data_IF_299737241967
#
_entry.id   IF_299737241967
#
_cell.length_a   1.000
_cell.length_b   1.000
_cell.length_c   1.000
_cell.angle_alpha   90.00
_cell.angle_beta   90.00
_cell.angle_gamma   90.00
#
_symmetry.space_group_name_H-M   'P 1'
#
loop_
_entity.id
_entity.type
_entity.pdbx_description
1 polymer ?
#
# COMPACT_ATOMS: atom_id res chain seq x y z
N UNK A 1 16.44 17.81 -13.11
CA UNK A 1 15.17 18.21 -12.43
C UNK A 1 15.30 17.76 -11.07
N UNK A 2 15.04 18.02 -9.84
CA UNK A 2 15.25 17.95 -8.17
C UNK A 2 13.97 17.21 -8.27
N UNK A 3 14.39 15.42 -8.06
CA UNK A 3 12.93 14.40 -7.70
C UNK A 3 12.57 15.11 -6.30
N UNK A 4 12.67 15.85 -5.57
CA UNK A 4 12.21 16.31 -4.34
C UNK A 4 11.35 17.49 -4.78
N UNK A 5 11.54 18.27 -5.63
CA UNK A 5 10.63 19.24 -6.34
C UNK A 5 9.44 18.92 -6.72
N UNK A 6 9.85 17.87 -7.78
CA UNK A 6 8.74 17.26 -8.20
C UNK A 6 7.65 16.09 -7.88
N UNK A 7 8.21 15.53 -6.80
CA UNK A 7 7.15 14.67 -5.81
C UNK A 7 6.36 16.08 -5.14
N UNK A 8 6.71 17.43 -4.35
CA UNK A 8 5.86 17.87 -3.58
C UNK A 8 4.55 18.59 -5.19
N UNK A 9 5.47 19.06 -6.16
CA UNK A 9 4.25 19.31 -6.98
C UNK A 9 3.75 18.56 -7.02
N UNK A 10 3.86 17.15 -7.81
CA UNK A 10 3.06 16.04 -7.97
C UNK A 10 1.78 15.73 -6.76
N UNK A 11 2.63 15.93 -5.65
CA UNK A 11 1.49 15.36 -3.77
C UNK A 11 0.44 16.44 -4.41
N UNK A 12 0.69 17.83 -4.23
CA UNK A 12 -0.57 18.71 -4.52
C UNK A 12 -1.37 18.53 -5.90
N UNK A 13 -0.67 18.35 -6.68
CA UNK A 13 -1.68 17.59 -8.16
C UNK A 13 -2.59 16.54 -8.04
N UNK A 14 -2.01 15.20 -6.80
CA UNK A 14 -2.62 14.12 -6.80
C UNK A 14 -3.76 14.36 -5.53
N UNK A 15 -3.85 15.29 -4.76
CA UNK A 15 -5.04 16.19 -3.73
C UNK A 15 -6.18 16.32 -4.41
N UNK A 16 -5.93 17.17 -5.99
CA UNK A 16 -7.12 17.50 -6.44
C UNK A 16 -8.17 15.90 -6.66
N UNK A 17 -7.60 15.02 -7.64
CA UNK A 17 -7.93 14.45 -8.59
C UNK A 17 -8.36 13.02 -7.09
N UNK A 18 -7.72 13.20 -6.07
CA UNK A 18 -8.40 12.33 -4.92
C UNK A 18 -9.81 13.32 -3.82
N UNK A 19 -9.62 14.39 -3.84
CA UNK A 19 -10.72 14.98 -3.25
C UNK A 19 -11.62 15.36 -4.19
N UNK A 20 -11.58 15.39 -5.50
CA UNK A 20 -12.72 15.52 -6.42
C UNK A 20 -14.19 14.23 -6.15
N UNK A 21 -13.91 13.56 -5.20
CA UNK A 21 -14.94 12.78 -5.28
C UNK A 21 -15.79 13.16 -4.16
N UNK A 22 -15.47 13.61 -2.97
CA UNK A 22 -15.95 14.26 -2.56
C UNK A 22 -17.09 15.83 -2.62
N UNK A 23 -16.97 15.77 -4.23
CA UNK A 23 -17.49 17.10 -5.00
C UNK A 23 -18.66 16.76 -5.68
N UNK A 24 -18.61 15.38 -6.08
CA UNK A 24 -19.30 14.41 -6.97
C UNK A 24 -20.49 14.08 -6.52
N UNK A 25 -22.18 14.12 -7.14
CA UNK A 25 -22.86 13.09 -6.78
C UNK A 25 -22.39 11.66 -6.84
N UNK A 26 -23.25 11.09 -5.90
CA UNK A 26 -22.76 9.43 -4.92
C UNK A 26 -22.09 8.35 -6.13
N UNK A 27 -22.98 8.75 -7.09
CA UNK A 27 -23.34 7.82 -8.43
C UNK A 27 -22.06 8.19 -9.31
N UNK A 28 -21.59 9.04 -9.33
CA UNK A 28 -20.44 9.60 -10.61
C UNK A 28 -19.36 9.39 -9.55
N UNK A 29 -19.07 9.63 -8.08
CA UNK A 29 -18.19 9.20 -7.18
C UNK A 29 -17.89 7.55 -7.09
N UNK A 30 -18.74 7.50 -7.26
CA UNK A 30 -18.78 5.66 -7.66
C UNK A 30 -18.22 5.30 -8.23
N UNK A 31 -18.71 5.47 -9.85
CA UNK A 31 -18.15 4.97 -11.27
C UNK A 31 -16.63 5.48 -11.32
N UNK A 32 -16.16 7.17 -10.83
CA UNK A 32 -15.21 7.49 -10.69
C UNK A 32 -14.18 6.50 -9.65
N UNK A 33 -14.78 6.13 -8.49
CA UNK A 33 -13.81 5.21 -7.64
C UNK A 33 -13.61 4.23 -8.15
N UNK A 34 -14.30 3.37 -8.96
CA UNK A 34 -14.42 2.10 -9.39
C UNK A 34 -13.40 1.61 -10.34
N UNK A 35 -12.94 3.07 -11.10
CA UNK A 35 -12.30 2.97 -12.26
C UNK A 35 -10.68 3.44 -11.81
N UNK A 36 -10.96 4.61 -11.20
CA UNK A 36 -9.87 5.32 -10.60
C UNK A 36 -8.52 3.87 -9.88
N UNK A 37 -9.50 3.35 -8.96
CA UNK A 37 -8.48 2.47 -7.82
C UNK A 37 -7.75 1.52 -8.96
N UNK A 38 -8.28 0.67 -9.56
CA UNK A 38 -7.78 -0.32 -10.20
C UNK A 38 -6.51 0.76 -11.32
N UNK A 39 -7.32 1.65 -11.64
CA UNK A 39 -6.31 1.97 -13.22
C UNK A 39 -5.01 2.71 -12.32
N UNK A 40 -4.78 3.33 -11.11
CA UNK A 40 -3.71 3.66 -10.39
C UNK A 40 -3.12 2.75 -9.61
N UNK A 41 -3.55 1.59 -9.60
CA UNK A 41 -2.87 0.43 -9.01
C UNK A 41 -2.27 -0.46 -10.85
N UNK A 42 -2.89 -0.21 -11.48
CA UNK A 42 -2.13 -1.22 -12.39
C UNK A 42 -0.87 -0.09 -12.87
N UNK A 43 -1.48 1.24 -13.06
CA UNK A 43 -0.22 2.22 -13.42
C UNK A 43 0.97 1.80 -12.42
N UNK A 44 0.40 1.46 -11.12
CA UNK A 44 1.74 1.46 -10.17
C UNK A 44 2.50 0.33 -10.34
N UNK A 45 1.94 -0.93 -10.67
CA UNK A 45 2.27 -2.26 -10.82
C UNK A 45 2.90 -1.91 -12.16
N UNK A 46 2.71 -1.41 -13.06
CA UNK A 46 3.76 -1.85 -14.63
C UNK A 46 4.98 -0.97 -13.84
N UNK A 47 4.69 0.37 -13.49
CA UNK A 47 6.11 1.45 -13.03
C UNK A 47 7.38 0.08 -12.01
N UNK A 48 6.49 -0.68 -11.90
CA UNK A 48 7.23 -1.36 -10.37
C UNK A 48 7.90 -2.55 -11.20
N UNK A 49 7.32 -3.23 -12.00
CA UNK A 49 7.64 -4.11 -13.10
C UNK A 49 8.87 -3.32 -13.95
N UNK A 50 8.76 -2.03 -14.16
CA UNK A 50 9.82 -1.16 -15.65
C UNK A 50 10.81 -1.46 -14.54
N UNK A 51 10.70 -0.92 -13.27
CA UNK A 51 12.22 -0.60 -12.23
C UNK A 51 12.86 -1.96 -11.98
N UNK A 52 11.70 -2.93 -11.52
CA UNK A 52 12.60 -4.15 -11.63
C UNK A 52 13.30 -4.29 -13.08
N UNK A 53 12.94 -4.44 -14.17
CA UNK A 53 13.95 -4.41 -15.58
C UNK A 53 15.43 -4.09 -15.43
N UNK A 54 15.32 -2.36 -14.83
CA UNK A 54 16.74 -2.20 -15.05
C UNK A 54 17.52 -2.56 -13.72
N UNK A 55 16.67 -3.22 -12.46
CA UNK A 55 17.71 -3.52 -11.56
C UNK A 55 18.25 -4.92 -11.71
N UNK A 56 19.02 -5.49 -10.87
CA UNK A 56 19.65 -6.55 -10.95
C UNK A 56 19.91 -7.12 -9.49
N UNK A 57 19.79 -8.40 -9.17
CA UNK A 57 19.52 -9.79 -8.10
C UNK A 57 18.54 -9.33 -7.26
N UNK A 58 19.03 -9.22 -6.25
CA UNK A 58 17.29 -9.05 -5.44
C UNK A 58 17.00 -7.69 -5.37
N UNK A 59 17.38 -6.69 -5.31
CA UNK A 59 16.23 -5.31 -5.76
C UNK A 59 15.49 -5.32 -6.81
N UNK A 60 15.61 -6.55 -8.12
CA UNK A 60 15.16 -6.92 -9.13
C UNK A 60 13.54 -7.54 -8.53
N UNK A 61 13.96 -8.32 -7.60
CA UNK A 61 13.13 -9.17 -6.93
C UNK A 61 12.22 -8.89 -6.05
N UNK A 62 12.68 -7.48 -5.33
CA UNK A 62 11.76 -7.00 -4.40
C UNK A 62 10.76 -6.00 -5.47
N UNK A 63 11.03 -5.61 -6.27
CA UNK A 63 10.20 -4.91 -7.29
C UNK A 63 9.32 -5.81 -7.95
N UNK A 64 9.49 -6.88 -8.57
CA UNK A 64 8.37 -7.88 -9.19
C UNK A 64 7.64 -8.15 -8.29
N UNK A 65 7.80 -8.55 -6.77
CA UNK A 65 7.09 -8.75 -5.66
C UNK A 65 6.42 -7.93 -5.31
N UNK A 66 6.89 -6.59 -5.67
CA UNK A 66 5.84 -5.31 -5.20
C UNK A 66 4.50 -5.06 -6.13
N UNK A 67 5.36 -5.44 -7.66
CA UNK A 67 4.15 -5.14 -8.95
C UNK A 67 3.39 -6.12 -8.52
N UNK A 68 3.30 -7.75 -8.16
CA UNK A 68 1.57 -8.62 -7.95
C UNK A 68 1.66 -8.27 -7.06
N UNK A 69 1.91 -7.59 -5.93
CA UNK A 69 1.21 -7.38 -4.90
C UNK A 69 0.20 -6.39 -5.41
N UNK A 70 0.65 -4.92 -5.86
CA UNK A 70 0.19 -3.73 -6.37
C UNK A 70 -0.60 -4.40 -7.33
N UNK A 71 -1.00 -5.43 -8.47
CA UNK A 71 -1.30 -6.05 -9.37
C UNK A 71 -2.63 -7.14 -8.60
N UNK A 72 -2.43 -7.72 -7.29
CA UNK A 72 -3.55 -8.50 -6.63
C UNK A 72 -3.92 -7.32 -6.17
N UNK A 73 -3.67 -6.51 -5.29
CA UNK A 73 -4.58 -5.26 -5.03
C UNK A 73 -5.61 -4.83 -6.19
N UNK A 74 -4.71 -4.26 -7.24
CA UNK A 74 -5.88 -3.55 -8.06
C UNK A 74 -6.65 -4.61 -8.64
N UNK A 75 -6.87 -6.24 -8.72
CA UNK A 75 -7.79 -7.38 -8.98
C UNK A 75 -8.33 -7.21 -8.04
N UNK A 76 -8.15 -6.86 -6.73
CA UNK A 76 -9.60 -6.75 -5.65
C UNK A 76 -10.60 -5.50 -5.41
N UNK A 77 -9.57 -4.98 -6.70
CA UNK A 77 -11.18 -3.52 -6.99
C UNK A 77 -11.52 -3.79 -7.90
N UNK A 78 -11.64 -5.03 -8.55
CA UNK A 78 -12.74 -5.16 -9.97
C UNK A 78 -13.60 -5.72 -9.72
N UNK A 79 -15.16 -5.10 -9.10
CA UNK A 79 -15.80 -6.22 -8.86
C UNK A 79 -16.25 -7.13 -10.01
N UNK A 80 -16.35 -6.87 -11.65
CA UNK A 80 -17.04 -7.78 -12.07
C UNK A 80 -15.45 -8.67 -11.98
N UNK A 81 -14.50 -8.89 -11.61
CA UNK A 81 -13.64 -10.08 -11.80
C UNK A 81 -14.11 -11.17 -10.45
N UNK A 82 -14.31 -10.64 -9.27
CA UNK A 82 -14.86 -11.11 -8.45
C UNK A 82 -16.42 -11.56 -8.70
N UNK A 83 -17.52 -11.05 -9.66
CA UNK A 83 -18.47 -12.06 -9.44
C UNK A 83 -18.36 -13.03 -10.37
N UNK A 84 -17.41 -13.10 -11.56
CA UNK A 84 -17.00 -14.36 -12.76
C UNK A 84 -16.37 -14.99 -11.66
N UNK A 85 -15.58 -14.89 -10.53
CA UNK A 85 -15.56 -15.70 -9.70
C UNK A 85 -16.37 -16.69 -8.76
N UNK A 86 -17.13 -15.43 -8.05
CA UNK A 86 -18.94 -15.82 -7.63
C UNK A 86 -19.11 -16.82 -7.89
N UNK A 87 -19.49 -16.56 -9.20
CA UNK A 87 -20.54 -17.75 -10.31
C UNK A 87 -19.67 -18.99 -10.47
N UNK A 88 -18.79 -19.14 -11.01
CA UNK A 88 -17.78 -20.17 -11.18
C UNK A 88 -17.45 -21.11 -9.95
N UNK A 89 -16.81 -20.83 -8.97
CA UNK A 89 -16.47 -21.00 -7.27
C UNK A 89 -17.55 -21.51 -6.44
N UNK A 90 -18.86 -20.84 -7.00
CA UNK A 90 -19.88 -20.92 -5.65
C UNK A 90 -19.36 -20.52 -4.41
N UNK A 91 -19.92 -22.17 -3.63
CA UNK A 91 -19.92 -21.68 -1.91
C UNK A 91 -18.16 -21.72 -1.81
N UNK A 92 -17.30 -22.14 -2.17
CA UNK A 92 -16.00 -22.16 -1.99
C UNK A 92 -15.24 -20.56 -2.56
N UNK A 93 -16.54 -19.48 -2.53
CA UNK A 93 -15.91 -18.52 -3.12
C UNK A 93 -15.49 -17.47 -1.64
N UNK A 94 -15.56 -17.67 -0.51
CA UNK A 94 -14.89 -17.20 0.70
C UNK A 94 -13.29 -17.32 0.80
N UNK A 95 -12.83 -18.73 0.68
CA UNK A 95 -11.77 -18.91 0.46
C UNK A 95 -11.38 -18.84 -0.36
N UNK A 96 -11.44 -18.52 -1.85
CA UNK A 96 -10.78 -17.85 -2.87
C UNK A 96 -10.55 -16.22 -2.57
N UNK A 97 -11.39 -15.69 -1.61
CA UNK A 97 -10.83 -14.34 -1.36
C UNK A 97 -9.78 -14.02 0.20
N UNK A 98 -9.84 -15.17 0.98
CA UNK A 98 -8.83 -15.51 2.16
C UNK A 98 -7.48 -15.67 1.27
N UNK A 99 -7.53 -17.14 0.36
CA UNK A 99 -6.12 -17.28 -0.10
C UNK A 99 -5.87 -15.69 -1.22
N UNK A 100 -6.67 -15.37 -2.16
CA UNK A 100 -5.85 -13.96 -2.91
C UNK A 100 -5.07 -13.07 -1.53
N UNK A 101 -5.98 -12.84 -0.55
CA UNK A 101 -5.37 -11.70 0.21
C UNK A 101 -4.03 -12.24 0.80
N UNK A 102 -3.97 -13.12 1.22
CA UNK A 102 -2.67 -13.94 2.05
C UNK A 102 -1.90 -13.97 1.01
N UNK A 103 -2.12 -13.92 -0.37
CA UNK A 103 -0.87 -14.33 -1.26
C UNK A 103 -0.38 -13.11 -1.64
N UNK A 104 -1.63 -11.60 -1.52
CA UNK A 104 -0.80 -10.19 -1.64
C UNK A 104 -0.01 -10.06 0.07
N UNK A 105 -0.74 -10.24 0.91
CA UNK A 105 0.22 -10.05 1.46
C UNK A 105 1.73 -11.00 1.63
N UNK A 106 1.39 -11.57 1.48
CA UNK A 106 2.93 -12.77 1.13
C UNK A 106 3.57 -11.60 -0.05
N UNK A 107 3.48 -11.14 -1.33
CA UNK A 107 3.84 -10.38 -1.89
C UNK A 107 4.80 -9.53 -1.14
N UNK A 108 4.26 -8.58 -0.65
CA UNK A 108 4.86 -7.47 0.32
C UNK A 108 5.58 -7.96 1.51
N UNK A 109 5.55 -8.56 2.22
CA UNK A 109 6.31 -9.20 3.05
C UNK A 109 7.23 -9.53 2.17
N UNK A 110 7.78 -10.56 1.15
CA UNK A 110 8.60 -10.96 0.18
C UNK A 110 9.45 -9.79 -0.14
N UNK A 111 8.59 -8.54 -1.19
CA UNK A 111 9.30 -7.18 -1.02
C UNK A 111 10.27 -6.37 -0.47
N UNK A 112 9.56 -6.69 1.32
CA UNK A 112 10.31 -6.11 2.23
C UNK A 112 11.58 -6.87 2.55
N UNK A 113 11.02 -8.42 2.52
CA UNK A 113 12.57 -9.25 2.82
C UNK A 113 13.74 -8.61 1.95
N UNK A 114 13.42 -8.84 0.47
CA UNK A 114 14.11 -9.04 -0.59
C UNK A 114 15.03 -7.13 -0.37
N UNK A 115 13.63 -6.11 -0.16
CA UNK A 115 14.84 -4.84 0.77
C UNK A 115 16.06 -4.91 1.31
N UNK A 116 15.10 -5.51 2.76
CA UNK A 116 15.98 -5.65 3.39
C UNK A 116 17.32 -6.73 3.17
N UNK A 117 17.64 -7.53 2.34
CA UNK A 117 18.62 -8.22 2.19
C UNK A 117 19.54 -7.24 1.06
N UNK A 118 19.36 -5.99 0.75
CA UNK A 118 20.20 -5.12 -0.21
C UNK A 118 20.83 -4.01 0.73
N UNK A 119 19.58 -3.89 2.38
CA UNK A 119 19.81 -2.44 2.85
C UNK A 119 20.97 -3.51 3.56
N UNK A 120 22.48 -2.71 4.60
CA UNK A 120 23.28 -3.24 5.34
C UNK A 120 22.75 -2.74 6.90
N UNK A 121 22.54 -3.85 7.54
CA UNK A 121 22.03 -3.76 9.02
C UNK A 121 22.88 -2.61 9.77
N UNK A 122 22.72 -1.15 9.61
CA UNK A 122 23.07 -0.17 10.80
C UNK A 122 22.61 0.43 11.39
N UNK A 123 22.58 1.10 12.66
CA UNK A 123 21.97 1.18 13.01
C UNK A 123 20.78 2.06 13.55
N UNK A 124 20.02 2.09 13.86
CA UNK A 124 18.21 2.30 14.02
C UNK A 124 18.95 3.60 14.52
N UNK A 125 18.52 5.16 13.99
CA UNK A 125 18.89 6.29 14.61
C UNK A 125 17.89 6.33 15.51
N UNK A 126 18.23 7.37 16.67
CA UNK A 126 17.05 7.91 18.05
C UNK A 126 15.44 7.87 17.39
N UNK A 127 15.59 8.99 16.36
CA UNK A 127 14.23 9.41 15.57
C UNK A 127 13.75 8.01 14.98
N UNK A 128 14.47 7.03 14.43
CA UNK A 128 14.13 6.30 13.63
C UNK A 128 12.93 4.94 15.20
N UNK A 129 13.80 4.88 15.81
CA UNK A 129 12.91 4.17 17.20
C UNK A 129 12.20 4.62 17.50
N UNK A 130 11.83 6.05 17.85
CA UNK A 130 10.67 6.61 17.74
C UNK A 130 9.52 6.46 16.68
N UNK A 131 9.98 6.70 15.60
CA UNK A 131 8.90 6.04 14.83
C UNK A 131 8.41 5.09 14.72
N UNK A 132 9.39 3.99 14.78
CA UNK A 132 8.91 2.38 15.14
C UNK A 132 7.95 2.33 16.46
N UNK A 133 8.37 3.15 17.41
CA UNK A 133 7.88 2.95 18.44
C UNK A 133 6.00 3.66 18.51
N UNK A 134 6.14 4.73 17.87
CA UNK A 134 4.63 5.42 17.56
C UNK A 134 4.03 4.53 17.00
N UNK A 135 4.36 4.09 15.61
CA UNK A 135 4.07 3.32 14.60
C UNK A 135 3.13 1.81 15.17
N UNK A 136 4.31 1.14 16.37
CA UNK A 136 3.84 0.31 17.05
C UNK A 136 2.99 0.26 18.11
N UNK A 137 2.87 1.51 18.80
CA UNK A 137 1.29 2.08 19.74
C UNK A 137 -0.08 1.84 18.74
N UNK A 138 0.30 2.93 17.99
CA UNK A 138 -1.00 3.31 16.95
C UNK A 138 -1.39 1.30 16.32
N UNK A 139 -0.60 1.05 15.92
CA UNK A 139 -0.90 -0.85 15.70
C UNK A 139 -1.47 -1.31 16.47
N UNK A 140 -0.49 -1.44 18.36
CA UNK A 140 -1.36 -1.96 19.19
C UNK A 140 -2.61 -1.37 19.51
N UNK A 141 -2.67 -0.20 19.74
CA UNK A 141 -4.16 0.38 19.84
C UNK A 141 -5.25 0.12 18.94
N UNK A 142 -5.26 0.09 17.76
CA UNK A 142 -5.87 -0.84 16.55
C UNK A 142 -6.11 -2.17 16.46
N UNK A 143 -5.17 -3.21 17.34
CA UNK A 143 -5.41 -4.61 17.81
C UNK A 143 -6.12 -4.34 18.45
N UNK A 144 -6.20 -3.54 19.73
CA UNK A 144 -6.31 -4.02 21.17
C UNK A 144 -8.02 -3.44 21.16
N UNK A 145 -8.17 -2.04 20.35
CA UNK A 145 -9.48 -1.48 19.97
C UNK A 145 -10.32 -3.02 19.29
N UNK A 146 -9.78 -3.32 18.13
CA UNK A 146 -10.81 -4.44 17.77
C UNK A 146 -10.95 -5.91 18.04
N UNK A 147 -9.40 -6.25 19.09
CA UNK A 147 -10.23 -7.29 19.54
C UNK A 147 -11.90 -7.45 20.07
N UNK A 148 -11.86 -7.16 21.12
CA UNK A 148 -13.07 -7.23 22.08
C UNK A 148 -14.51 -7.28 21.15
N UNK A 149 -14.53 -6.61 19.50
CA UNK A 149 -15.86 -7.20 18.47
C UNK A 149 -15.20 -8.59 18.07
N UNK A 150 -13.64 -8.91 17.69
CA UNK A 150 -13.41 -9.73 17.29
C UNK A 150 -13.80 -11.25 18.25
N UNK A 151 -13.77 -11.17 19.35
CA UNK A 151 -13.76 -11.70 20.34
C UNK A 151 -15.31 -12.32 20.76
N UNK A 152 -15.78 -11.52 20.85
CA UNK A 152 -17.35 -11.35 20.43
C UNK A 152 -17.88 -12.41 19.71
N UNK A 153 -17.33 -12.23 18.59
CA UNK A 153 -17.83 -12.51 16.61
C UNK A 153 -17.41 -14.34 17.12
N UNK A 154 -16.45 -14.70 18.02
CA UNK A 154 -15.92 -15.86 17.93
C UNK A 154 -16.82 -16.20 19.42
N UNK A 155 -17.08 -15.75 20.01
CA UNK A 155 -17.71 -16.78 21.41
C UNK A 155 -19.54 -16.30 21.15
N UNK A 156 -20.01 -15.61 20.82
CA UNK A 156 -21.38 -15.30 20.64
C UNK A 156 -22.29 -16.49 19.12
N UNK A 157 -21.30 -16.65 18.24
CA UNK A 157 -21.67 -17.51 17.28
C UNK A 157 -21.21 -18.99 17.63
N UNK A 158 -22.45 -20.09 17.36
CA UNK A 158 -22.37 -21.25 17.90
C UNK A 158 -21.21 -21.99 16.36
N UNK A 159 -21.06 -20.82 15.14
CA UNK A 159 -20.17 -20.87 14.09
C UNK A 159 -19.28 -19.98 14.29
N UNK A 160 -18.46 -21.13 14.77
CA UNK A 160 -16.80 -20.30 14.31
C UNK A 160 -16.51 -20.61 12.98
N UNK A 161 -16.82 -19.78 11.84
CA UNK A 161 -17.13 -20.21 10.34
C UNK A 161 -15.66 -19.69 10.78
N UNK A 162 -15.12 -20.32 9.55
CA UNK A 162 -13.71 -20.42 8.94
C UNK A 162 -13.55 -18.68 8.16
N UNK A 163 -14.36 -18.33 7.95
CA UNK A 163 -14.84 -16.76 7.21
C UNK A 163 -14.29 -15.81 8.80
N UNK A 164 -14.61 -15.92 9.64
CA UNK A 164 -14.62 -15.23 10.98
C UNK A 164 -13.15 -14.92 11.60
N UNK A 165 -12.38 -16.73 11.83
CA UNK A 165 -11.29 -16.86 11.92
C UNK A 165 -10.39 -16.11 11.04
N UNK A 166 -10.29 -16.16 9.84
CA UNK A 166 -9.74 -15.66 8.62
C UNK A 166 -9.36 -14.16 8.27
N UNK A 167 -10.80 -13.17 8.87
CA UNK A 167 -10.86 -12.25 8.75
C UNK A 167 -10.47 -11.20 10.55
N UNK A 168 -10.11 -12.04 11.47
CA UNK A 168 -8.89 -11.79 12.70
C UNK A 168 -7.49 -11.55 12.31
N UNK A 169 -7.42 -12.85 11.75
CA UNK A 169 -5.73 -12.96 10.86
C UNK A 169 -5.38 -12.12 9.95
N UNK A 170 -6.13 -11.70 9.43
CA UNK A 170 -6.37 -10.28 8.52
C UNK A 170 -5.90 -9.19 9.19
N UNK A 171 -6.52 -8.89 9.90
CA UNK A 171 -6.51 -7.66 11.12
C UNK A 171 -5.07 -7.38 11.72
N UNK A 172 -4.70 -8.71 12.23
CA UNK A 172 -3.25 -8.95 13.23
C UNK A 172 -2.10 -8.89 11.98
N UNK A 173 -2.75 -9.10 10.58
CA UNK A 173 -1.40 -9.50 9.72
C UNK A 173 -1.14 -8.04 9.10
N UNK A 174 -2.51 -7.16 8.81
CA UNK A 174 -2.23 -5.88 8.32
C UNK A 174 -1.45 -4.99 9.46
N UNK A 175 -1.75 -5.18 10.68
CA UNK A 175 -1.02 -4.16 11.69
C UNK A 175 0.75 -4.49 11.71
N UNK A 176 0.68 -6.08 11.82
CA UNK A 176 2.19 -6.38 11.35
C UNK A 176 2.73 -6.05 10.59
N UNK A 177 2.26 -6.12 9.31
CA UNK A 177 2.97 -5.79 8.08
C UNK A 177 3.45 -4.36 8.04
N UNK A 178 2.04 -3.30 8.95
CA UNK A 178 2.46 -1.45 9.24
C UNK A 178 3.84 -1.96 9.86
N UNK A 179 3.73 -2.62 10.99
CA UNK A 179 4.79 -2.51 12.17
C UNK A 179 6.46 -3.01 11.39
N UNK A 180 6.23 -3.75 9.91
CA UNK A 180 7.03 -4.28 10.04
C UNK A 180 7.86 -3.82 8.61
N UNK A 181 6.70 -2.69 8.19
CA UNK A 181 7.52 -1.87 7.02
C UNK A 181 8.25 -0.73 7.12
N UNK A 182 7.37 -0.21 8.37
CA UNK A 182 8.69 0.90 8.89
C UNK A 182 9.90 1.23 9.18
N UNK A 183 10.56 0.13 10.08
CA UNK A 183 11.75 0.00 10.21
C UNK A 183 12.61 -0.43 8.65
N UNK A 184 11.72 -0.98 7.66
CA UNK A 184 12.59 -1.71 6.37
C UNK A 184 12.73 -0.11 5.62
N UNK A 185 11.61 0.77 5.76
CA UNK A 185 11.53 2.10 5.21
C UNK A 185 13.07 2.95 6.23
N UNK A 186 13.06 2.95 6.86
CA UNK A 186 14.12 3.74 7.89
C UNK A 186 15.41 3.21 7.55
N UNK A 187 15.72 1.62 7.22
CA UNK A 187 16.74 1.15 6.87
C UNK A 187 17.53 1.65 5.79
N UNK A 188 16.43 1.33 5.00
CA UNK A 188 16.58 1.86 3.46
C UNK A 188 16.95 3.01 2.80
N UNK A 189 16.28 3.87 3.44
CA UNK A 189 17.15 5.57 4.12
C UNK A 189 17.72 5.68 4.21
N UNK A 190 18.30 5.44 5.33
CA UNK A 190 19.91 5.76 5.84
C UNK A 190 20.44 4.49 5.01
N UNK A 191 20.66 3.66 4.36
CA UNK A 191 21.62 3.20 3.02
C UNK A 191 21.92 3.86 2.35
N UNK A 192 20.48 4.35 1.28
CA UNK A 192 20.98 5.37 0.01
C UNK A 192 21.16 6.25 0.75
N UNK A 193 21.08 7.61 1.96
CA UNK A 193 21.69 8.56 2.13
C UNK A 193 23.33 8.55 2.11
N UNK A 194 23.95 7.35 2.79
CA UNK A 194 25.04 6.90 2.53
C UNK A 194 25.73 6.48 1.30
N UNK A 195 25.27 6.03 0.50
CA UNK A 195 25.36 5.82 -0.90
C UNK A 195 25.33 7.02 -1.50
N UNK A 196 24.95 8.39 -0.91
CA UNK A 196 24.66 9.43 -1.62
C UNK A 196 23.76 9.64 -2.26
N UNK A 197 22.56 8.60 -2.94
CA UNK A 197 21.63 8.32 -3.78
C UNK A 197 20.21 9.22 -2.32
N UNK A 198 18.98 9.14 -3.31
CA UNK A 198 18.08 9.50 -3.00
C UNK A 198 17.11 8.98 -2.24
N UNK A 199 16.79 8.36 -1.13
CA UNK A 199 15.97 7.70 -0.55
C UNK A 199 14.24 7.96 -0.72
N UNK A 200 13.89 9.25 -0.97
CA UNK A 200 12.69 9.77 -0.75
C UNK A 200 11.28 9.04 -1.58
N UNK A 201 11.77 8.48 -2.77
CA UNK A 201 10.88 7.72 -3.62
C UNK A 201 10.51 6.48 -3.18
N UNK A 202 11.33 6.01 -2.10
CA UNK A 202 11.03 4.35 -1.71
C UNK A 202 10.27 4.83 -0.58
N UNK A 203 10.50 5.57 0.15
CA UNK A 203 9.61 5.93 1.36
C UNK A 203 8.22 6.46 1.06
N UNK A 204 7.95 7.29 -0.54
CA UNK A 204 6.90 7.92 -0.46
C UNK A 204 6.33 6.50 -1.02
N UNK A 205 6.88 5.60 -1.92
CA UNK A 205 5.93 4.17 -2.08
C UNK A 205 5.43 3.61 -0.81
N UNK A 206 6.59 3.50 0.29
CA UNK A 206 6.23 2.03 1.22
C UNK A 206 4.86 3.31 2.09
N UNK A 207 5.17 4.54 2.37
CA UNK A 207 4.12 5.52 3.03
C UNK A 207 2.68 5.17 2.41
N UNK A 208 2.60 5.28 1.15
CA UNK A 208 0.98 5.16 0.67
C UNK A 208 0.85 3.80 0.70
N UNK A 209 1.89 2.96 0.45
CA UNK A 209 1.23 1.19 1.03
C UNK A 209 0.85 1.58 2.70
N UNK A 210 1.52 2.43 3.59
CA UNK A 210 0.85 2.62 5.28
C UNK A 210 -0.15 2.78 5.28
N UNK A 211 -0.54 3.99 4.10
CA UNK A 211 -1.80 4.78 3.90
C UNK A 211 -2.81 4.01 3.97
N UNK A 212 -2.77 3.37 2.42
CA UNK A 212 -3.70 2.13 2.44
C UNK A 212 -3.90 1.06 3.31
N UNK A 213 -3.26 0.57 3.95
CA UNK A 213 -3.58 -0.26 5.10
C UNK A 213 -4.37 -0.05 6.32
N UNK A 214 -3.71 1.24 6.92
CA UNK A 214 -4.21 1.71 7.54
C UNK A 214 -5.32 2.50 7.59
N UNK A 215 -5.80 3.01 6.44
CA UNK A 215 -6.67 4.00 6.52
C UNK A 215 -8.43 3.71 6.81
N UNK A 216 -8.94 2.67 6.76
CA UNK A 216 -10.03 1.62 7.03
C UNK A 216 -10.10 2.03 8.74
N UNK A 217 -8.66 1.26 8.93
CA UNK A 217 -8.84 1.38 10.68
C UNK A 217 -9.35 2.75 11.25
N UNK A 218 -8.09 3.54 10.75
CA UNK A 218 -8.07 4.96 10.87
C UNK A 218 -9.62 5.53 11.36
N UNK A 219 -10.10 5.65 9.39
CA UNK A 219 -11.63 5.90 9.82
C UNK A 219 -12.59 5.28 10.68
N UNK A 220 -12.61 4.07 11.06
CA UNK A 220 -13.04 3.29 12.10
C UNK A 220 -13.29 3.96 13.80
N UNK A 221 -12.07 4.16 13.80
CA UNK A 221 -11.48 4.97 15.22
C UNK A 221 -12.10 5.81 14.87
N UNK A 222 -12.49 7.07 13.91
CA UNK A 222 -12.49 8.31 14.44
C UNK A 222 -14.17 8.46 14.11
N UNK A 223 -15.08 7.76 13.02
CA UNK A 223 -16.12 7.81 13.11
C UNK A 223 -16.70 6.96 13.89
N UNK A 224 -16.28 5.96 14.55
CA UNK A 224 -16.98 4.97 15.59
C UNK A 224 -18.01 3.85 14.43
N UNK A 225 -17.81 3.96 12.97
CA UNK A 225 -18.38 3.09 11.83
C UNK A 225 -17.86 1.52 12.05
N UNK A 226 -18.36 0.93 12.37
CA UNK A 226 -17.58 -0.63 12.61
C UNK A 226 -17.38 -0.98 10.95
N UNK A 227 -16.27 -1.38 11.07
CA UNK A 227 -15.72 -1.40 8.85
C UNK A 227 -16.20 -3.03 8.32
N UNK A 228 -17.46 -3.59 8.98
CA UNK A 228 -18.30 -4.37 8.39
C UNK A 228 -19.44 -3.48 7.03
N UNK A 229 -19.76 -2.18 8.13
CA UNK A 229 -20.77 -0.92 7.58
C UNK A 229 -19.81 0.08 6.90
N UNK A 230 -18.87 -0.17 6.72
CA UNK A 230 -18.06 1.03 5.81
C UNK A 230 -17.95 0.54 4.82
N UNK A 231 -17.74 -0.59 5.01
CA UNK A 231 -17.59 -1.43 3.40
C UNK A 231 -18.94 -1.67 2.63
N UNK A 232 -19.83 -1.66 3.25
CA UNK A 232 -20.93 -1.52 2.24
C UNK A 232 -21.92 -0.02 2.24
N UNK A 233 -21.45 0.89 3.11
CA UNK A 233 -22.46 2.39 3.18
C UNK A 233 -21.33 3.26 2.99
N UNK A 234 -19.79 3.46 3.09
CA UNK A 234 -18.60 4.34 2.85
C UNK A 234 -18.10 4.06 1.53
N UNK A 235 -17.58 2.68 1.28
CA UNK A 235 -16.29 2.91 0.49
C UNK A 235 -16.85 2.81 -1.10
N UNK A 236 -16.03 3.29 -2.02
CA UNK A 236 -16.59 3.79 -3.52
C UNK A 236 -18.01 4.62 -3.10
N UNK A 237 -18.36 5.24 -2.56
CA UNK A 237 -19.67 6.23 -2.60
C UNK A 237 -19.29 7.87 -2.61
N UNK A 238 -17.78 8.18 -2.75
CA UNK A 238 -17.49 9.42 -2.65
C UNK A 238 -16.67 9.76 -1.69
N UNK A 239 -17.12 8.85 -0.47
CA UNK A 239 -16.43 9.39 0.92
C UNK A 239 -14.73 9.95 1.08
N UNK A 240 -14.69 10.44 2.42
CA UNK A 240 -13.40 10.71 2.73
C UNK A 240 -12.53 9.66 3.19
N UNK A 241 -13.23 8.85 2.88
CA UNK A 241 -11.99 6.99 2.79
C UNK A 241 -11.94 6.90 1.38
N UNK A 242 -12.75 7.31 0.70
CA UNK A 242 -12.13 7.16 -0.86
C UNK A 242 -11.26 7.76 -1.58
N UNK A 243 -11.44 9.24 -0.83
CA UNK A 243 -10.65 10.08 -0.99
C UNK A 243 -8.79 9.65 -0.55
N UNK A 244 -8.93 9.68 0.31
CA UNK A 244 -7.29 8.81 1.26
C UNK A 244 -6.86 7.76 0.51
N UNK A 245 -7.85 6.56 0.08
CA UNK A 245 -7.45 5.07 -1.15
C UNK A 245 -7.02 5.84 -2.25
N UNK A 246 -7.65 6.76 -3.08
CA UNK A 246 -7.18 7.31 -4.30
C UNK A 246 -5.71 8.23 -3.63
N UNK A 247 -5.50 8.83 -3.02
CA UNK A 247 -4.68 9.38 -2.79
C UNK A 247 -3.30 8.65 -2.22
N UNK A 248 -3.32 7.43 -1.21
CA UNK A 248 -2.11 6.95 -1.28
C UNK A 248 -2.41 5.40 -2.55
N UNK A 249 -2.98 5.52 -3.34
CA UNK A 249 -2.47 4.57 -4.73
C UNK A 249 -1.81 5.51 -5.88
N UNK A 250 -2.08 6.60 -5.63
CA UNK A 250 -1.63 8.38 -6.24
C UNK A 250 0.00 8.30 -6.00
N UNK A 251 0.07 8.48 -4.67
CA UNK A 251 1.53 8.58 -3.78
C UNK A 251 2.31 7.12 -4.49
N UNK A 252 1.80 6.18 -4.45
CA UNK A 252 2.47 4.75 -4.90
C UNK A 252 2.89 5.34 -6.50
N UNK A 253 2.12 5.05 -7.26
CA UNK A 253 2.01 5.42 -8.95
C UNK A 253 3.31 6.70 -8.98
N UNK A 254 3.06 7.39 -8.57
CA UNK A 254 4.27 9.32 -7.98
C UNK A 254 5.49 8.78 -7.83
N UNK A 255 5.36 8.26 -6.54
CA UNK A 255 6.86 7.52 -5.80
C UNK A 255 7.01 6.08 -7.15
N UNK A 256 6.56 5.38 -7.54
CA UNK A 256 7.81 4.71 -8.56
C UNK A 256 8.20 5.34 -9.91
N UNK A 257 7.01 6.11 -10.43
CA UNK A 257 7.25 7.12 -11.41
C UNK A 257 8.73 7.86 -11.46
N UNK A 258 8.48 8.68 -10.21
CA UNK A 258 9.81 9.37 -10.19
C UNK A 258 11.65 8.74 -9.59
N UNK A 259 11.23 7.22 -8.97
CA UNK A 259 12.15 6.10 -8.82
C UNK A 259 12.52 6.04 -9.94
N UNK A 260 12.28 5.45 -11.39
CA UNK A 260 12.32 5.55 -12.30
C UNK A 260 13.12 6.66 -12.92
N UNK A 261 12.27 7.73 -13.22
CA UNK A 261 12.78 8.96 -13.89
C UNK A 261 13.95 9.28 -13.27
N UNK A 262 14.39 8.94 -11.97
CA UNK A 262 15.72 9.40 -11.27
C UNK A 262 16.95 8.67 -11.89
N UNK A 263 16.51 7.43 -11.82
CA UNK A 263 18.16 6.43 -12.35
C UNK A 263 17.90 6.89 -14.29
N UNK A 264 16.97 7.29 -14.79
CA UNK A 264 16.92 7.46 -16.21
C UNK A 264 17.76 8.80 -16.13
N UNK A 265 17.40 9.73 -15.30
CA UNK A 265 18.04 11.11 -15.29
C UNK A 265 19.65 11.16 -14.79
N UNK A 266 20.00 10.34 -14.09
CA UNK A 266 21.79 10.00 -13.21
C UNK A 266 22.35 9.39 -14.80
N UNK A 267 21.57 8.32 -15.21
CA UNK A 267 22.30 7.70 -16.45
C UNK A 267 22.67 9.08 -17.45
N UNK A 268 21.83 9.94 -17.71
CA UNK A 268 21.90 10.60 -18.69
C UNK A 268 23.01 11.66 -18.28
N UNK A 269 23.01 12.30 -16.91
CA UNK A 269 24.06 13.17 -16.54
C UNK A 269 25.35 12.16 -16.62
N UNK A 270 25.63 11.05 -16.14
CA UNK A 270 27.10 10.54 -16.37
C UNK A 270 27.16 10.39 -18.02
N UNK A 271 26.81 10.57 -18.44
CA UNK A 271 26.21 10.38 -20.03
C UNK A 271 27.27 11.97 -20.98
N UNK A 272 26.23 12.48 -20.03
CA UNK A 272 26.84 14.54 -20.60
C UNK A 272 28.16 14.66 -20.32
N UNK A 273 28.44 13.87 -18.85
CA UNK A 273 29.82 14.32 -18.33
C UNK A 273 31.07 13.41 -18.88
N UNK A 274 30.72 12.68 -19.58
CA UNK A 274 31.34 11.41 -20.42
C UNK A 274 31.77 12.31 -21.79
N UNK A 275 30.39 12.79 -22.12
CA UNK A 275 30.44 13.40 -23.87
C UNK A 275 31.25 14.54 -23.34
N UNK A 276 32.23 15.16 -22.86
CA UNK A 276 32.84 16.40 -22.05
C UNK A 276 31.64 17.86 -22.15
N UNK A 277 31.05 17.48 -22.07
CA UNK A 277 30.47 18.77 -21.75
C UNK A 277 30.55 19.39 -20.22
#
# INVERSE_FOLDING_TARGET
>A
MNPRVFLKVMIILMLLPSLICLFLPDMIASYYTRLMYPATLFIAAFFSMRIASIYQGWLRKAFVFLSLFLSLMMLAQLEPHWEIWRTMIGTSFPLMLVLTQWATYAMLVLCALYVLKVTELRAISRTGWLAILALGLIGLFILLYHLPSVLQQISGSRYADVYTISLVLIRILDVAIVIMLVPVVILYAQQMKVEGRESVTFTTIICGIILSLTAAYIYELVSGVPLYVIRHAVYQTGSILDAVYLFSYLIIAAGLYVHKKYDEWGYRTVEKVLAGA
#
